data_IF_328654114513
#
_entry.id   IF_328654114513
#
_cell.length_a   1.000
_cell.length_b   1.000
_cell.length_c   1.000
_cell.angle_alpha   90.00
_cell.angle_beta   90.00
_cell.angle_gamma   90.00
#
_symmetry.space_group_name_H-M   'P 1'
#
loop_
_entity.id
_entity.type
_entity.pdbx_description
1 polymer ?
#
# COMPACT_ATOMS: atom_id res chain seq x y z
N UNK A 1 -0.80 12.19 5.36
CA UNK A 1 -1.03 11.97 3.81
C UNK A 1 -1.82 13.08 3.08
N UNK A 2 -1.79 13.79 2.16
CA UNK A 2 -3.17 14.28 1.61
C UNK A 2 -3.73 13.34 0.53
N UNK A 3 -5.54 13.19 0.99
CA UNK A 3 -6.43 12.57 0.44
C UNK A 3 -7.10 13.49 -0.46
N UNK A 4 -6.82 13.34 -1.13
CA UNK A 4 -7.44 14.21 -2.91
C UNK A 4 -8.98 13.52 -3.22
N UNK A 5 -10.15 14.10 -2.40
CA UNK A 5 -11.33 13.62 -2.96
C UNK A 5 -12.02 14.09 -4.63
N UNK A 6 -11.44 13.36 -5.24
CA UNK A 6 -11.97 14.21 -6.93
C UNK A 6 -13.00 13.05 -7.23
N UNK A 7 -13.91 14.30 -8.54
CA UNK A 7 -15.34 13.93 -9.20
C UNK A 7 -15.78 14.45 -9.48
N UNK A 8 -16.83 14.16 -10.72
CA UNK A 8 -17.79 15.64 -10.90
C UNK A 8 -18.50 16.29 -9.90
N UNK A 9 -19.20 17.21 -10.20
CA UNK A 9 -19.94 18.75 -9.53
C UNK A 9 -21.12 17.35 -8.97
N UNK A 10 -21.49 17.47 -7.94
CA UNK A 10 -22.60 16.95 -7.25
C UNK A 10 -22.43 15.53 -7.11
N UNK A 11 -21.48 14.75 -7.37
CA UNK A 11 -21.24 13.31 -7.29
C UNK A 11 -21.08 12.54 -5.93
N UNK A 12 -20.91 13.29 -4.77
CA UNK A 12 -21.64 12.95 -3.70
C UNK A 12 -19.83 13.52 -2.81
N UNK A 13 -19.02 13.75 -3.15
CA UNK A 13 -17.42 14.24 -2.75
C UNK A 13 -17.70 14.77 -1.50
N UNK A 14 -18.82 16.15 -0.67
CA UNK A 14 -18.81 16.32 -0.09
C UNK A 14 -19.37 15.23 1.46
N UNK A 15 -20.15 14.70 1.25
CA UNK A 15 -20.46 13.80 2.06
C UNK A 15 -19.27 13.24 2.42
N UNK A 16 -18.79 12.19 1.76
CA UNK A 16 -17.85 10.86 1.61
C UNK A 16 -16.57 12.09 2.25
N UNK A 17 -16.16 13.08 2.23
CA UNK A 17 -15.22 13.75 2.94
C UNK A 17 -15.54 14.03 4.16
N UNK A 18 -17.07 14.40 4.32
CA UNK A 18 -16.93 14.62 5.99
C UNK A 18 -17.26 12.77 6.56
N UNK A 19 -17.43 11.97 5.94
CA UNK A 19 -17.68 10.68 6.99
C UNK A 19 -16.40 10.10 7.29
N UNK A 20 -15.07 10.63 6.27
CA UNK A 20 -14.03 10.23 6.25
C UNK A 20 -13.05 10.69 7.70
N UNK A 21 -13.71 12.56 7.50
CA UNK A 21 -13.07 13.09 8.38
C UNK A 21 -13.51 12.32 10.12
N UNK A 22 -14.97 12.55 10.04
CA UNK A 22 -15.31 11.70 11.48
C UNK A 22 -14.56 10.71 11.70
N UNK A 23 -14.74 9.40 10.53
CA UNK A 23 -13.95 8.28 11.16
C UNK A 23 -12.20 8.84 11.53
N UNK A 24 -11.21 9.50 10.55
CA UNK A 24 -10.15 9.86 11.16
C UNK A 24 -10.58 10.62 12.83
N UNK A 25 -11.22 11.40 12.81
CA UNK A 25 -11.38 11.54 13.92
C UNK A 25 -11.68 11.00 15.10
N UNK A 26 -12.74 10.07 14.93
CA UNK A 26 -12.88 9.07 16.12
C UNK A 26 -11.59 7.56 16.02
N UNK A 27 -10.48 8.25 15.11
CA UNK A 27 -9.33 7.60 15.18
C UNK A 27 -8.22 8.10 15.78
N UNK A 28 -8.51 9.19 15.85
CA UNK A 28 -7.55 10.23 16.66
C UNK A 28 -6.58 11.17 15.66
N UNK A 29 -6.97 11.22 14.60
CA UNK A 29 -6.52 12.14 13.69
C UNK A 29 -7.16 12.67 13.04
N UNK A 30 -6.46 13.81 13.28
CA UNK A 30 -6.66 15.24 12.45
C UNK A 30 -6.46 15.47 11.01
N UNK A 31 -7.69 15.57 10.45
CA UNK A 31 -7.34 16.04 8.92
C UNK A 31 -9.09 17.45 8.85
N UNK A 32 -8.45 18.06 8.19
CA UNK A 32 -9.07 19.64 8.37
C UNK A 32 -9.67 19.12 6.75
N UNK A 33 -10.93 19.27 6.70
CA UNK A 33 -11.61 19.65 4.77
C UNK A 33 -11.17 20.52 4.28
N UNK A 34 -10.51 20.59 3.15
CA UNK A 34 -10.39 22.01 2.17
C UNK A 34 -10.45 21.65 0.80
N UNK A 35 -11.87 22.29 0.85
CA UNK A 35 -13.15 22.52 -0.21
C UNK A 35 -12.58 23.40 -1.19
N UNK A 36 -12.65 23.51 -2.31
CA UNK A 36 -12.72 24.77 -3.46
C UNK A 36 -13.86 25.33 -3.28
N UNK A 37 -14.81 24.97 -2.77
CA UNK A 37 -16.22 25.34 -2.99
C UNK A 37 -16.20 26.45 -1.98
N UNK A 38 -16.31 26.09 -0.35
CA UNK A 38 -15.45 26.74 0.39
C UNK A 38 -14.87 28.20 0.14
N UNK A 39 -13.94 28.30 -0.35
CA UNK A 39 -12.55 29.30 -0.59
C UNK A 39 -13.70 29.83 -1.86
N UNK A 40 -14.77 29.41 -2.40
CA UNK A 40 -15.03 30.13 -3.43
C UNK A 40 -16.43 30.88 -3.17
N UNK A 41 -16.77 30.43 -1.26
CA UNK A 41 -17.94 31.36 -0.87
C UNK A 41 -17.58 32.44 -0.40
N UNK A 42 -16.24 32.10 0.44
CA UNK A 42 -15.29 32.94 1.14
C UNK A 42 -14.53 34.13 0.76
N UNK A 43 -14.04 34.24 -0.46
CA UNK A 43 -13.21 34.91 -1.30
C UNK A 43 -13.71 35.53 -2.60
N UNK A 44 -15.00 34.40 -3.47
CA UNK A 44 -15.29 34.55 -4.74
C UNK A 44 -16.83 35.68 -4.73
N UNK A 45 -16.51 36.53 -6.01
CA UNK A 45 -17.79 37.24 -6.26
C UNK A 45 -18.56 37.02 -7.97
N UNK A 46 -18.21 35.96 -8.23
CA UNK A 46 -18.49 35.22 -9.64
C UNK A 46 -17.46 36.09 -10.64
N UNK A 47 -16.93 36.93 -10.63
CA UNK A 47 -15.84 37.61 -11.06
C UNK A 47 -14.34 36.80 -11.29
N UNK A 48 -14.08 36.55 -12.57
CA UNK A 48 -12.71 36.20 -12.99
C UNK A 48 -11.69 36.32 -12.24
N UNK A 49 -11.53 37.68 -11.47
CA UNK A 49 -10.26 38.31 -10.52
C UNK A 49 -10.57 37.28 -9.25
N UNK A 50 -11.49 37.68 -8.93
CA UNK A 50 -11.68 36.95 -7.60
C UNK A 50 -11.90 35.21 -7.57
N UNK A 51 -12.35 34.47 -8.76
CA UNK A 51 -11.98 33.19 -8.64
C UNK A 51 -10.95 33.11 -8.64
N UNK A 52 -9.40 33.61 -9.07
CA UNK A 52 -8.30 33.35 -9.32
C UNK A 52 -7.66 33.68 -7.76
N UNK A 53 -8.54 34.29 -7.36
CA UNK A 53 -8.09 34.63 -5.97
C UNK A 53 -8.33 33.40 -4.70
N UNK A 54 -9.68 33.47 -5.19
CA UNK A 54 -10.33 32.12 -4.15
C UNK A 54 -9.34 30.57 -4.42
N UNK A 55 -8.90 30.31 -5.74
CA UNK A 55 -8.29 29.17 -6.25
C UNK A 55 -6.78 29.66 -5.60
N UNK A 56 -6.19 30.78 -5.52
CA UNK A 56 -4.73 30.82 -4.84
C UNK A 56 -4.94 30.73 -3.54
N UNK A 57 -6.02 31.01 -2.51
CA UNK A 57 -6.06 30.50 -1.49
C UNK A 57 -6.00 29.13 -1.06
N UNK A 58 -7.42 28.64 -2.28
CA UNK A 58 -6.80 27.20 -1.98
C UNK A 58 -5.84 26.70 -2.10
N UNK A 59 -5.28 27.06 -2.79
CA UNK A 59 -3.72 25.92 -3.52
C UNK A 59 -2.47 26.42 -1.89
N UNK A 60 -2.48 27.43 -1.93
CA UNK A 60 -1.44 28.21 -0.60
C UNK A 60 -2.74 27.25 0.88
N UNK A 61 -3.35 26.90 0.95
CA UNK A 61 -3.68 26.28 2.06
C UNK A 61 -3.89 24.51 1.71
N UNK A 62 -3.73 24.21 0.69
CA UNK A 62 -3.28 22.76 0.13
C UNK A 62 -1.60 22.35 0.20
N UNK A 63 -1.23 23.82 -0.01
CA UNK A 63 0.55 23.49 0.44
C UNK A 63 0.92 23.70 1.82
N UNK A 64 0.23 24.25 2.20
CA UNK A 64 0.72 24.46 3.98
C UNK A 64 -0.03 23.27 4.84
N UNK A 65 -1.38 22.66 4.56
CA UNK A 65 -1.41 21.83 5.46
C UNK A 65 -1.09 20.83 4.77
N UNK A 66 -0.64 19.44 5.71
CA UNK A 66 -0.06 18.28 5.39
C UNK A 66 -0.69 17.54 5.55
N UNK A 67 -1.86 17.50 6.47
CA UNK A 67 -2.19 16.51 6.62
C UNK A 67 -3.92 16.93 6.72
N UNK A 68 -4.71 16.11 5.34
CA UNK A 68 -5.46 16.87 4.90
C UNK A 68 -6.80 15.78 3.69
N UNK A 69 -7.93 16.06 3.79
CA UNK A 69 -8.84 16.07 3.20
C UNK A 69 -9.37 17.00 2.01
N UNK A 70 -8.66 17.26 1.08
CA UNK A 70 -9.12 17.92 -0.24
C UNK A 70 -10.21 17.17 -1.06
N UNK A 71 -11.52 18.41 -1.00
CA UNK A 71 -12.39 18.04 -2.08
C UNK A 71 -12.20 19.52 -3.15
N UNK A 72 -11.84 18.53 -4.88
CA UNK A 72 -11.69 19.75 -5.75
C UNK A 72 -12.56 18.27 -7.06
N UNK A 73 -12.86 19.26 -8.16
CA UNK A 73 -12.83 18.39 -9.62
C UNK A 73 -12.14 17.08 -9.51
N UNK A 74 -10.79 18.39 -9.93
CA UNK A 74 -9.28 17.36 -10.08
C UNK A 74 -8.90 18.11 -11.53
N UNK A 75 -9.64 18.77 -12.05
CA UNK A 75 -9.20 19.86 -13.59
C UNK A 75 -8.68 20.78 -12.98
N UNK A 76 -9.10 21.58 -14.34
CA UNK A 76 -8.89 23.11 -14.31
C UNK A 76 -7.20 23.61 -14.08
N UNK A 77 -7.42 24.85 -13.77
CA UNK A 77 -6.00 25.62 -13.73
C UNK A 77 -5.45 25.30 -11.97
N UNK A 78 -6.42 24.92 -11.47
CA UNK A 78 -5.92 24.77 -9.92
C UNK A 78 -5.36 23.01 -10.04
N UNK A 79 -6.19 22.35 -10.54
CA UNK A 79 -5.89 21.23 -10.67
C UNK A 79 -4.46 20.81 -11.35
N UNK A 80 -3.72 21.59 -12.30
CA UNK A 80 -2.48 21.88 -13.10
C UNK A 80 -1.63 22.46 -12.24
N UNK A 81 -1.56 23.92 -11.12
CA UNK A 81 -1.33 24.33 -10.47
C UNK A 81 -0.47 23.49 -9.09
N UNK A 82 -1.97 22.65 -8.48
CA UNK A 82 -1.14 21.40 -7.46
C UNK A 82 -0.79 20.40 -7.99
N UNK A 83 -1.13 19.68 -9.16
CA UNK A 83 0.04 18.54 -10.02
C UNK A 83 1.33 18.90 -9.90
N UNK A 84 1.76 20.24 -10.46
CA UNK A 84 2.78 20.68 -10.92
C UNK A 84 4.14 20.86 -9.82
N UNK A 85 3.25 21.05 -8.51
CA UNK A 85 3.93 21.30 -7.21
C UNK A 85 3.70 20.54 -5.92
N UNK A 86 3.09 19.30 -6.45
CA UNK A 86 3.10 18.28 -5.42
C UNK A 86 4.41 16.98 -5.60
N UNK A 87 4.97 16.79 -4.89
CA UNK A 87 5.98 15.60 -4.41
C UNK A 87 5.59 14.15 -4.95
N UNK A 88 6.02 14.09 -6.26
CA UNK A 88 5.94 12.47 -6.59
C UNK A 88 5.20 11.76 -5.32
N UNK A 89 4.53 11.01 -5.84
CA UNK A 89 3.88 9.72 -4.56
C UNK A 89 3.78 10.14 -3.23
N UNK A 90 3.04 11.56 -3.33
CA UNK A 90 2.76 12.39 -1.68
C UNK A 90 1.57 12.76 -1.84
N UNK A 91 0.56 11.66 -2.46
CA UNK A 91 -1.06 12.10 -1.92
C UNK A 91 -1.93 10.80 -2.59
N UNK A 92 -2.75 10.31 -1.70
CA UNK A 92 -3.52 9.59 -1.95
C UNK A 92 -5.30 10.27 -2.97
N UNK A 93 -5.38 9.62 -4.11
CA UNK A 93 -6.65 10.10 -4.70
C UNK A 93 -7.94 8.85 -4.52
N UNK A 94 -9.12 9.32 -4.19
CA UNK A 94 -10.39 8.92 -4.13
C UNK A 94 -11.11 9.44 -5.24
N UNK A 95 -11.32 8.55 -6.37
CA UNK A 95 -12.28 9.12 -7.26
C UNK A 95 -13.77 8.99 -7.14
N UNK A 96 -15.03 9.49 -6.71
CA UNK A 96 -16.23 9.51 -6.66
C UNK A 96 -16.78 9.44 -8.29
N UNK A 97 -17.19 7.77 -8.60
CA UNK A 97 -17.60 7.79 -9.91
C UNK A 97 -19.15 8.03 -9.08
N UNK A 98 -20.01 8.50 -10.20
CA UNK A 98 -21.56 8.70 -10.26
C UNK A 98 -22.12 9.11 -11.51
N UNK A 99 -23.02 8.95 -12.12
CA UNK A 99 -23.27 8.98 -13.20
C UNK A 99 -24.02 10.46 -14.00
N UNK A 100 -23.76 10.99 -14.62
CA UNK A 100 -23.92 12.39 -15.03
C UNK A 100 -25.13 12.94 -14.72
N UNK A 101 -26.52 11.83 -14.71
CA UNK A 101 -27.80 11.94 -14.80
C UNK A 101 -27.88 11.53 -13.45
N UNK A 102 -27.73 10.86 -12.82
CA UNK A 102 -27.58 11.40 -10.78
C UNK A 102 -26.89 12.64 -10.53
N UNK A 103 -26.30 13.21 -11.01
CA UNK A 103 -25.35 14.91 -10.52
C UNK A 103 -26.10 15.65 -11.01
N UNK A 104 -26.76 15.58 -12.15
CA UNK A 104 -27.79 16.58 -12.53
C UNK A 104 -29.18 16.75 -11.70
N UNK A 105 -29.40 15.70 -11.22
CA UNK A 105 -31.05 15.21 -10.66
C UNK A 105 -30.60 16.17 -9.31
N UNK A 106 -29.22 15.69 -8.67
CA UNK A 106 -28.88 16.09 -7.15
C UNK A 106 -29.15 17.59 -7.25
N UNK A 107 -28.37 18.27 -8.38
CA UNK A 107 -27.98 19.87 -8.89
C UNK A 107 -29.50 20.63 -8.64
N UNK A 108 -30.61 19.60 -9.50
CA UNK A 108 -31.78 20.38 -9.28
C UNK A 108 -32.12 20.21 -7.65
N UNK A 109 -32.18 19.51 -6.76
CA UNK A 109 -32.24 19.18 -5.75
C UNK A 109 -32.03 20.20 -4.68
N UNK A 110 -30.46 20.48 -5.07
CA UNK A 110 -29.72 20.99 -4.18
C UNK A 110 -29.33 22.73 -4.94
N UNK A 111 -30.32 23.07 -4.99
CA UNK A 111 -30.47 24.20 -6.27
C UNK A 111 -29.60 25.62 -5.02
N UNK A 112 -30.51 25.76 -3.83
CA UNK A 112 -30.25 26.82 -2.73
C UNK A 112 -28.84 26.71 -2.48
N UNK A 113 -28.14 25.61 -2.57
CA UNK A 113 -26.80 25.40 -2.13
C UNK A 113 -25.86 26.02 -3.10
N UNK A 114 -26.08 26.38 -4.20
CA UNK A 114 -25.31 25.99 -5.92
C UNK A 114 -25.32 27.66 -5.79
N UNK A 115 -26.06 28.00 -5.85
CA UNK A 115 -26.85 29.64 -5.59
C UNK A 115 -25.82 30.40 -4.82
N UNK A 116 -25.60 29.74 -3.55
CA UNK A 116 -24.46 31.06 -2.61
C UNK A 116 -22.91 30.48 -3.34
N UNK A 117 -22.51 29.52 -3.97
CA UNK A 117 -21.31 29.27 -4.71
C UNK A 117 -20.89 30.20 -5.71
N UNK A 118 -20.14 31.15 -5.43
CA UNK A 118 -20.12 32.24 -6.80
C UNK A 118 -19.04 31.68 -7.98
N UNK A 119 -19.67 31.10 -8.70
CA UNK A 119 -18.99 30.40 -9.79
C UNK A 119 -18.74 31.53 -11.00
N UNK A 120 -17.22 31.44 -11.38
CA UNK A 120 -17.05 32.36 -12.62
C UNK A 120 -18.49 32.47 -13.49
N UNK A 121 -18.04 33.68 -14.23
CA UNK A 121 -19.38 33.67 -15.52
C UNK A 121 -19.53 32.26 -16.62
N UNK A 122 -17.67 31.85 -17.12
CA UNK A 122 -17.29 31.45 -17.52
C UNK A 122 -17.99 29.82 -17.15
N UNK A 123 -18.57 29.60 -16.40
CA UNK A 123 -19.37 28.29 -15.96
C UNK A 123 -20.84 28.58 -15.97
N UNK A 124 -21.47 29.33 -17.27
CA UNK A 124 -23.00 29.81 -17.82
C UNK A 124 -23.58 28.30 -17.28
N UNK A 125 -23.38 27.54 -17.62
CA UNK A 125 -24.44 26.28 -17.47
C UNK A 125 -23.37 24.86 -16.92
N UNK A 126 -24.07 24.30 -15.49
CA UNK A 126 -23.54 23.84 -14.48
C UNK A 126 -23.47 22.39 -14.96
N UNK A 127 -24.92 22.10 -15.60
CA UNK A 127 -25.40 20.62 -16.42
C UNK A 127 -24.04 20.52 -17.43
N UNK A 128 -23.94 21.40 -18.51
CA UNK A 128 -23.51 21.04 -19.59
C UNK A 128 -21.83 21.03 -19.18
N UNK A 129 -21.48 21.57 -17.97
CA UNK A 129 -19.54 21.53 -17.40
C UNK A 129 -20.01 20.06 -16.52
N UNK A 130 -21.06 19.51 -15.74
CA UNK A 130 -21.07 17.64 -15.71
C UNK A 130 -21.00 17.38 -16.60
N UNK A 131 -21.77 17.51 -18.08
CA UNK A 131 -21.67 16.52 -18.69
C UNK A 131 -20.20 16.30 -19.73
N UNK A 132 -19.84 17.16 -19.87
CA UNK A 132 -17.90 17.84 -20.42
C UNK A 132 -17.03 17.28 -19.38
N UNK A 133 -17.61 17.45 -18.28
CA UNK A 133 -16.60 16.89 -17.15
C UNK A 133 -16.57 15.25 -17.52
N UNK A 134 -17.55 14.90 -17.52
CA UNK A 134 -18.16 13.37 -17.65
C UNK A 134 -16.95 12.54 -18.68
N UNK A 135 -17.14 13.37 -19.79
CA UNK A 135 -16.50 12.44 -20.51
C UNK A 135 -14.92 12.16 -20.79
N UNK A 136 -14.28 13.18 -19.71
CA UNK A 136 -13.22 13.60 -19.49
C UNK A 136 -12.65 12.77 -18.62
N UNK A 137 -13.35 12.07 -17.47
CA UNK A 137 -13.59 10.90 -16.63
C UNK A 137 -13.45 9.43 -17.33
N UNK A 138 -14.40 9.54 -18.21
CA UNK A 138 -14.70 8.33 -19.17
C UNK A 138 -13.27 7.58 -20.25
N UNK A 139 -12.40 8.95 -20.32
CA UNK A 139 -11.36 8.95 -21.26
C UNK A 139 -10.37 8.86 -20.67
N UNK A 140 -10.08 8.62 -18.91
CA UNK A 140 -9.32 8.28 -18.23
C UNK A 140 -8.24 9.69 -17.76
N UNK A 141 -8.74 10.80 -18.20
CA UNK A 141 -7.73 12.00 -17.95
C UNK A 141 -7.73 12.27 -16.77
N UNK A 142 -8.07 11.84 -15.82
CA UNK A 142 -7.91 12.02 -14.17
C UNK A 142 -6.87 11.27 -13.81
N UNK A 143 -6.57 9.82 -14.30
CA UNK A 143 -5.61 9.06 -14.04
C UNK A 143 -4.25 9.74 -14.82
N UNK A 144 -4.76 9.93 -16.07
CA UNK A 144 -3.47 10.83 -16.49
C UNK A 144 -2.53 12.17 -16.28
N UNK A 145 -3.69 12.91 -15.24
CA UNK A 145 -2.94 14.06 -14.76
C UNK A 145 -2.53 13.78 -13.59
N UNK A 146 -2.90 13.22 -12.76
CA UNK A 146 -2.72 12.90 -11.23
C UNK A 146 -1.53 11.85 -11.52
N UNK A 147 -1.08 10.86 -11.99
CA UNK A 147 -0.34 9.84 -12.41
C UNK A 147 1.20 10.18 -11.59
N UNK A 148 1.59 11.04 -11.82
CA UNK A 148 2.92 11.35 -11.37
C UNK A 148 2.84 11.54 -9.80
N UNK A 149 1.87 12.07 -9.35
CA UNK A 149 2.02 12.84 -7.76
C UNK A 149 1.30 11.29 -6.88
N UNK A 150 0.65 11.08 -7.35
CA UNK A 150 -0.48 10.21 -6.49
C UNK A 150 0.04 9.00 -6.42
N UNK A 151 0.27 8.52 -5.27
CA UNK A 151 0.76 7.13 -4.64
C UNK A 151 -0.77 5.70 -4.98
N UNK A 152 -1.35 5.82 -4.96
CA UNK A 152 -2.60 5.31 -5.45
C UNK A 152 -3.69 6.56 -5.78
N UNK A 153 -4.32 5.52 -6.57
CA UNK A 153 -5.76 6.39 -6.95
C UNK A 153 -6.78 4.99 -6.81
N UNK A 154 -7.87 5.20 -6.07
CA UNK A 154 -9.03 4.19 -5.23
C UNK A 154 -10.12 5.26 -6.25
N UNK A 155 -10.99 4.05 -7.09
CA UNK A 155 -12.34 4.27 -7.12
C UNK A 155 -13.28 3.86 -6.27
N UNK A 156 -14.60 4.77 -6.23
CA UNK A 156 -15.48 4.14 -5.58
C UNK A 156 -16.79 4.80 -6.20
N UNK A 157 -17.77 3.86 -6.21
CA UNK A 157 -19.39 4.41 -6.86
C UNK A 157 -19.93 5.11 -5.63
N UNK A 158 -20.98 6.18 -6.24
CA UNK A 158 -21.86 6.67 -4.66
C UNK A 158 -23.05 5.49 -4.41
N UNK A 159 -22.83 4.46 -5.14
CA UNK A 159 -23.84 3.42 -4.95
C UNK A 159 -23.21 2.49 -3.56
N UNK A 160 -22.39 2.49 -3.74
CA UNK A 160 -21.49 1.66 -2.44
C UNK A 160 -21.65 2.18 -1.33
N UNK A 161 -21.80 1.15 -0.41
CA UNK A 161 -21.39 1.96 1.42
C UNK A 161 -20.21 2.35 1.44
N UNK A 162 -20.26 3.99 1.72
CA UNK A 162 -19.00 4.73 2.01
C UNK A 162 -18.27 4.02 2.93
N UNK A 163 -18.77 3.68 3.95
CA UNK A 163 -18.43 3.36 5.39
C UNK A 163 -17.54 2.17 5.39
N UNK A 164 -18.14 0.88 4.78
CA UNK A 164 -17.22 -0.35 4.39
C UNK A 164 -16.06 0.07 3.53
N UNK A 165 -15.66 1.55 2.88
CA UNK A 165 -14.92 1.61 1.69
C UNK A 165 -13.68 2.30 2.71
N UNK A 166 -14.61 3.21 3.28
CA UNK A 166 -13.16 3.75 4.41
C UNK A 166 -12.58 3.06 5.41
N UNK A 167 -13.41 1.81 5.84
CA UNK A 167 -12.79 0.83 7.08
C UNK A 167 -12.16 0.26 6.87
N UNK A 168 -11.95 -0.30 5.08
CA UNK A 168 -10.88 -0.97 4.38
C UNK A 168 -9.53 -0.11 3.83
N UNK A 169 -9.76 1.56 3.66
CA UNK A 169 -8.58 1.73 3.71
C UNK A 169 -7.35 1.96 4.49
N UNK A 170 -6.09 1.58 4.06
CA UNK A 170 -4.86 1.60 4.86
C UNK A 170 -4.72 3.05 5.60
N UNK A 171 -5.84 3.95 5.50
CA UNK A 171 -5.89 5.34 6.54
C UNK A 171 -4.21 5.32 7.86
N UNK A 172 -4.51 4.51 8.51
CA UNK A 172 -3.19 4.75 9.42
C UNK A 172 -1.70 4.43 8.56
N UNK A 173 -1.62 3.63 7.84
CA UNK A 173 -0.65 3.10 7.11
C UNK A 173 0.06 4.66 6.33
N UNK A 174 -1.05 5.52 5.65
CA UNK A 174 -0.90 6.34 4.63
C UNK A 174 -0.74 7.51 5.49
N UNK A 175 -1.02 7.75 7.04
CA UNK A 175 -0.45 8.61 7.78
C UNK A 175 0.33 8.62 8.54
N UNK A 176 0.99 7.00 8.95
CA UNK A 176 2.19 6.98 9.58
C UNK A 176 3.52 7.06 8.67
N UNK A 177 2.98 6.86 7.19
CA UNK A 177 4.23 6.75 6.12
C UNK A 177 4.22 8.17 5.91
N UNK A 178 3.34 9.10 5.43
CA UNK A 178 3.66 10.55 5.30
C UNK A 178 4.51 11.09 6.43
N UNK A 179 4.15 10.90 7.58
CA UNK A 179 5.26 11.35 9.38
C UNK A 179 6.21 11.02 8.78
N UNK A 180 6.91 9.71 8.51
CA UNK A 180 8.26 9.23 7.85
C UNK A 180 8.68 9.85 6.92
N UNK A 181 8.21 10.05 5.61
CA UNK A 181 8.31 10.71 4.87
C UNK A 181 8.69 12.44 4.97
N UNK A 182 8.02 12.96 5.75
CA UNK A 182 7.63 14.21 5.77
C UNK A 182 9.47 14.48 7.20
N UNK A 183 9.52 13.89 7.83
CA UNK A 183 10.37 13.96 8.88
C UNK A 183 11.58 13.58 8.07
N UNK A 184 11.96 12.67 7.36
CA UNK A 184 13.30 12.41 6.50
C UNK A 184 13.40 13.69 4.95
N UNK A 185 12.33 14.11 5.03
CA UNK A 185 12.84 15.43 3.77
C UNK A 185 13.04 16.69 4.63
N UNK A 186 12.69 16.76 5.60
CA UNK A 186 12.58 17.59 6.21
C UNK A 186 14.61 17.87 6.98
N UNK A 187 14.83 17.12 6.98
CA UNK A 187 16.45 16.49 7.23
C UNK A 187 16.99 16.41 6.17
N UNK A 188 16.34 16.62 5.07
CA UNK A 188 17.48 16.37 3.41
C UNK A 188 17.63 15.19 3.04
N UNK A 189 17.10 14.10 3.63
CA UNK A 189 17.38 12.52 3.25
C UNK A 189 16.98 12.61 1.53
N UNK A 190 17.76 11.90 0.73
CA UNK A 190 17.34 11.81 -0.66
C UNK A 190 16.84 10.24 -0.96
N UNK A 191 16.85 9.34 -0.78
CA UNK A 191 16.29 8.11 -1.01
C UNK A 191 15.37 7.59 0.42
N UNK A 192 14.26 7.43 -0.27
CA UNK A 192 13.09 6.34 0.73
C UNK A 192 13.02 5.46 -0.36
N UNK A 193 13.06 4.39 -0.62
CA UNK A 193 12.36 3.69 -1.07
C UNK A 193 10.93 2.52 -0.93
N UNK A 194 9.91 2.15 -0.79
CA UNK A 194 8.72 1.44 -0.46
C UNK A 194 9.27 -0.20 -1.25
N UNK A 195 9.11 -1.20 -0.69
CA UNK A 195 9.41 -2.74 -1.58
C UNK A 195 7.67 -3.34 -0.73
N UNK A 196 7.49 -4.33 -0.87
CA UNK A 196 6.93 -5.60 -0.59
C UNK A 196 5.19 -4.89 -1.15
N UNK A 197 4.03 -4.60 -0.21
CA UNK A 197 2.84 -4.70 -0.85
C UNK A 197 2.88 -2.47 -0.65
N UNK A 198 3.68 -1.74 -0.41
CA UNK A 198 3.33 -0.33 -0.53
C UNK A 198 4.14 -0.62 -1.80
N UNK A 199 5.04 -0.99 -2.21
CA UNK A 199 6.10 -0.97 -3.31
C UNK A 199 5.21 -1.51 -4.48
N UNK A 200 4.21 -2.12 -4.64
CA UNK A 200 3.41 -2.65 -5.59
C UNK A 200 2.19 -1.83 -5.50
N UNK A 201 1.69 -1.06 -4.92
CA UNK A 201 0.70 -0.09 -4.58
C UNK A 201 -0.99 -1.31 -4.20
N UNK A 202 -0.46 -2.36 -3.42
CA UNK A 202 -1.54 -3.15 -3.41
C UNK A 202 -1.58 -3.63 -1.77
N UNK A 203 -1.32 -2.88 -0.75
CA UNK A 203 -1.66 -2.57 0.45
C UNK A 203 -2.90 -2.82 0.91
N UNK A 204 -3.56 -2.97 2.22
CA UNK A 204 -4.39 -3.02 2.88
C UNK A 204 -4.98 -2.75 4.44
N UNK A 205 -5.42 -3.11 5.28
CA UNK A 205 -5.21 -2.62 6.43
C UNK A 205 -4.62 -3.65 7.70
N UNK A 206 -4.29 -5.04 6.94
CA UNK A 206 -3.26 -5.88 7.73
C UNK A 206 -2.18 -6.06 7.14
N UNK A 207 -1.56 -5.24 6.18
CA UNK A 207 -0.24 -4.88 5.72
C UNK A 207 1.03 -4.66 6.54
N UNK A 208 2.01 -4.85 6.30
CA UNK A 208 3.29 -4.29 6.84
C UNK A 208 3.45 -2.90 5.81
N UNK A 209 4.57 -2.18 6.43
CA UNK A 209 4.93 -1.00 5.45
C UNK A 209 6.75 -1.46 5.01
N UNK A 210 6.94 -1.87 4.39
CA UNK A 210 8.50 -2.33 4.58
C UNK A 210 9.11 -0.62 3.09
N UNK A 211 10.08 0.15 3.82
CA UNK A 211 10.92 0.75 3.29
C UNK A 211 12.43 0.54 3.55
N UNK A 212 13.15 1.05 2.48
CA UNK A 212 14.73 1.05 2.65
C UNK A 212 15.14 2.63 2.38
N UNK A 213 15.66 2.78 3.08
CA UNK A 213 16.71 4.22 3.53
C UNK A 213 18.14 4.23 3.13
N UNK A 214 18.04 4.69 2.12
CA UNK A 214 19.49 4.70 1.59
C UNK A 214 20.46 5.94 1.95
N UNK A 215 21.33 5.59 2.61
CA UNK A 215 22.10 6.63 3.66
C UNK A 215 23.68 6.06 4.10
N UNK A 216 24.33 7.49 4.17
CA UNK A 216 25.59 7.09 4.75
C UNK A 216 25.67 7.26 6.87
N UNK A 217 24.26 7.88 6.77
CA UNK A 217 24.34 7.69 8.52
C UNK A 217 23.65 6.67 9.38
N UNK A 218 24.58 6.53 10.33
CA UNK A 218 24.32 5.08 11.17
C UNK A 218 23.03 4.81 11.67
N UNK A 219 22.67 3.27 12.08
CA UNK A 219 21.49 3.02 11.96
C UNK A 219 20.82 3.71 13.29
N UNK A 220 21.86 3.63 14.41
CA UNK A 220 21.74 4.59 15.90
C UNK A 220 20.95 5.61 15.57
N UNK A 221 21.32 6.63 14.77
CA UNK A 221 21.28 7.68 14.44
C UNK A 221 19.91 8.09 14.08
N UNK A 222 19.35 7.13 13.01
CA UNK A 222 18.26 7.37 12.33
C UNK A 222 17.00 6.41 13.09
N UNK A 223 17.57 5.70 13.94
CA UNK A 223 16.55 5.11 15.00
C UNK A 223 16.27 6.34 16.28
N UNK A 224 17.53 6.66 16.80
CA UNK A 224 17.07 7.83 17.60
C UNK A 224 16.01 9.28 16.50
N UNK A 225 16.38 8.94 16.28
CA UNK A 225 15.77 10.69 14.95
C UNK A 225 14.06 9.57 14.86
N UNK A 226 14.02 8.49 15.01
CA UNK A 226 12.77 8.22 14.57
C UNK A 226 11.63 8.54 15.69
N UNK A 227 12.52 7.42 16.68
CA UNK A 227 11.73 7.74 17.71
C UNK A 227 11.61 9.06 18.74
N UNK A 228 12.72 9.83 18.89
CA UNK A 228 12.25 11.39 19.22
C UNK A 228 11.31 12.25 18.72
N UNK A 229 10.99 11.94 17.23
CA UNK A 229 9.81 12.43 15.84
C UNK A 229 8.44 11.99 16.88
N UNK A 230 8.64 10.52 17.27
CA UNK A 230 6.99 10.07 17.48
C UNK A 230 6.90 10.22 18.98
N UNK A 231 7.62 10.59 19.36
CA UNK A 231 7.93 10.61 21.09
C UNK A 231 7.29 12.09 21.56
N UNK A 232 7.96 13.11 20.68
CA UNK A 232 7.31 14.50 20.41
C UNK A 232 6.26 14.58 20.32
N UNK A 233 5.35 14.02 19.04
CA UNK A 233 4.19 13.76 18.63
C UNK A 233 3.27 14.01 19.85
N UNK A 234 3.47 12.96 21.25
CA UNK A 234 2.58 12.60 22.16
C UNK A 234 2.06 11.61 21.89
N UNK A 235 2.30 10.47 20.15
CA UNK A 235 2.34 9.25 20.26
C UNK A 235 2.35 7.92 21.35
N UNK A 236 1.17 7.85 22.04
CA UNK A 236 0.61 7.33 23.46
C UNK A 236 1.09 5.88 23.46
N UNK A 237 1.41 5.16 22.22
CA UNK A 237 1.37 4.11 22.07
C UNK A 237 2.28 3.08 20.59
N UNK A 238 3.12 3.36 20.99
CA UNK A 238 3.83 2.51 19.98
C UNK A 238 5.11 2.26 20.29
N UNK A 239 6.31 0.89 19.70
CA UNK A 239 7.38 0.23 20.12
C UNK A 239 8.38 0.61 18.76
N UNK A 240 9.81 1.06 19.35
CA UNK A 240 10.80 0.65 17.87
C UNK A 240 11.68 0.43 18.56
N UNK A 241 12.60 -0.47 17.90
CA UNK A 241 13.55 -1.35 18.12
C UNK A 241 14.35 -1.25 16.90
N UNK A 242 15.61 -1.62 16.87
CA UNK A 242 16.62 -2.25 15.98
C UNK A 242 16.94 -3.54 15.76
N UNK A 243 16.67 -4.28 14.45
CA UNK A 243 16.72 -5.47 14.51
C UNK A 243 17.87 -5.91 13.13
N UNK A 244 19.32 -6.03 13.60
CA UNK A 244 20.23 -5.92 12.41
C UNK A 244 19.99 -4.37 11.74
N UNK A 245 19.92 -4.38 10.70
CA UNK A 245 19.76 -3.67 9.85
C UNK A 245 18.77 -2.81 9.47
N UNK A 246 18.13 -3.78 9.96
CA UNK A 246 16.60 -2.59 9.94
C UNK A 246 16.04 -1.45 11.79
N UNK A 247 14.96 -0.80 10.93
CA UNK A 247 14.75 -0.47 11.88
C UNK A 247 13.26 -0.91 12.48
N UNK A 248 12.37 -1.38 13.69
CA UNK A 248 11.06 -1.84 13.61
C UNK A 248 10.41 -0.86 14.40
N UNK A 249 9.07 -0.28 13.58
CA UNK A 249 8.39 0.54 14.01
C UNK A 249 6.82 -0.39 14.61
N UNK A 250 6.26 -0.75 15.44
CA UNK A 250 5.21 -1.05 15.60
C UNK A 250 4.19 -0.10 16.39
N UNK A 251 3.21 0.51 15.69
CA UNK A 251 1.87 0.78 16.30
C UNK A 251 0.93 0.26 16.65
N UNK A 252 0.11 0.54 18.12
CA UNK A 252 -1.08 -0.06 18.65
C UNK A 252 -2.00 -0.06 17.59
N UNK A 253 -2.08 0.15 16.71
CA UNK A 253 -3.20 0.20 15.41
C UNK A 253 -2.90 -1.44 14.29
N UNK A 254 -1.97 -2.03 15.26
CA UNK A 254 -1.64 -3.31 13.96
C UNK A 254 -0.88 -3.12 13.01
N UNK A 255 -0.24 -2.14 13.21
CA UNK A 255 0.80 -1.44 12.02
C UNK A 255 2.64 -1.44 12.22
N UNK A 256 2.70 -2.45 11.16
CA UNK A 256 4.16 -2.53 11.31
C UNK A 256 5.08 -1.74 10.36
N UNK A 257 5.89 -1.25 10.61
CA UNK A 257 6.65 -0.45 9.84
C UNK A 257 8.70 -1.05 9.83
N UNK A 258 8.92 -1.48 8.74
CA UNK A 258 10.49 -2.01 8.68
C UNK A 258 11.41 -0.68 7.60
N UNK A 259 11.84 -0.19 8.25
CA UNK A 259 12.81 0.23 7.41
C UNK A 259 14.71 0.11 7.42
N UNK A 260 14.84 -0.58 6.73
CA UNK A 260 15.87 -1.49 6.40
C UNK A 260 17.24 0.21 6.21
N UNK A 261 17.72 0.35 6.76
CA UNK A 261 19.13 1.33 6.29
C UNK A 261 20.33 0.95 6.22
N UNK A 262 20.19 1.38 4.79
CA UNK A 262 21.78 0.71 4.15
C UNK A 262 21.98 1.98 3.62
N UNK A 263 23.71 1.50 2.86
CA UNK A 263 24.20 2.59 2.31
C UNK A 263 24.36 2.15 0.54
N UNK A 264 23.81 1.10 0.31
CA UNK A 264 23.73 0.86 -1.14
C UNK A 264 22.46 -0.17 -1.46
N UNK A 265 22.07 0.15 -2.58
CA UNK A 265 20.68 -0.51 -3.37
C UNK A 265 20.51 -2.12 -2.94
N UNK A 266 21.91 -2.37 -3.30
CA UNK A 266 22.41 -3.94 -4.17
C UNK A 266 22.06 -4.51 -2.76
N UNK A 267 22.67 -4.28 -1.37
CA UNK A 267 22.33 -5.35 0.09
C UNK A 267 20.37 -5.96 -0.33
N UNK A 268 19.84 -4.86 -1.04
CA UNK A 268 18.17 -5.21 -0.75
C UNK A 268 17.80 -5.97 -1.79
N UNK A 269 18.65 -6.08 -3.14
CA UNK A 269 17.95 -6.16 -4.12
C UNK A 269 17.23 -7.28 -3.88
N UNK A 270 17.74 -8.41 -3.62
CA UNK A 270 16.69 -9.60 -3.47
C UNK A 270 15.68 -9.72 -3.11
N UNK A 271 15.35 -8.53 -2.25
CA UNK A 271 14.25 -8.21 -1.19
C UNK A 271 13.07 -7.85 -2.36
N UNK A 272 13.62 -6.38 -2.99
CA UNK A 272 12.62 -5.58 -3.99
C UNK A 272 12.74 -6.71 -4.71
N UNK A 273 13.79 -7.03 -5.49
CA UNK A 273 12.89 -8.16 -7.05
C UNK A 273 11.58 -9.23 -6.38
N UNK A 274 12.43 -10.00 -5.18
CA UNK A 274 11.23 -10.71 -4.77
C UNK A 274 9.97 -9.97 -4.44
N UNK A 275 9.67 -8.92 -4.87
CA UNK A 275 8.38 -8.24 -4.29
C UNK A 275 7.97 -7.88 -5.89
N UNK A 276 8.37 -8.24 -6.81
CA UNK A 276 7.84 -8.04 -8.34
C UNK A 276 7.11 -6.59 -8.51
N UNK A 277 7.77 -5.69 -8.20
CA UNK A 277 7.43 -4.46 -7.96
C UNK A 277 7.44 -4.24 -9.75
N UNK A 278 6.31 -4.02 -10.21
CA UNK A 278 5.92 -3.50 -11.60
C UNK A 278 6.50 -2.04 -12.09
N UNK A 279 6.06 -0.84 -10.82
CA UNK A 279 6.28 0.46 -11.47
C UNK A 279 7.40 0.77 -10.30
N UNK A 280 8.34 1.17 -10.88
CA UNK A 280 9.37 1.35 -9.81
C UNK A 280 9.33 2.74 -9.15
N UNK A 281 8.79 3.49 -10.41
CA UNK A 281 8.04 5.01 -10.18
C UNK A 281 7.88 5.19 -9.35
N UNK A 282 6.70 4.76 -8.38
CA UNK A 282 5.75 4.63 -8.02
C UNK A 282 6.43 4.00 -6.02
N UNK A 283 7.52 3.35 -6.34
CA UNK A 283 8.04 2.75 -5.13
C UNK A 283 9.08 3.64 -4.89
N UNK A 284 9.38 4.45 -5.30
CA UNK A 284 10.10 5.74 -5.10
C UNK A 284 9.16 6.75 -4.33
N UNK A 285 9.90 7.37 -2.76
CA UNK A 285 8.84 8.00 -2.01
C UNK A 285 9.40 8.73 -1.75
N UNK A 286 10.88 9.28 -1.88
CA UNK A 286 11.63 10.11 -1.54
C UNK A 286 13.15 9.84 -2.95
N UNK A 287 13.12 10.85 -3.75
CA UNK A 287 14.12 10.37 -4.75
C UNK A 287 13.75 10.96 -6.10
N UNK A 288 14.79 11.19 -7.01
CA UNK A 288 15.04 11.94 -8.86
C UNK A 288 14.47 10.30 -9.41
N UNK A 289 14.60 11.15 -10.70
CA UNK A 289 14.54 9.91 -11.86
C UNK A 289 15.92 9.44 -12.13
N UNK A 290 17.20 9.49 -11.34
CA UNK A 290 18.22 9.21 -11.44
C UNK A 290 18.00 8.13 -10.51
N UNK A 291 17.74 8.04 -9.31
CA UNK A 291 17.83 6.98 -8.30
C UNK A 291 16.31 6.01 -9.08
N UNK A 292 15.67 6.53 -9.90
CA UNK A 292 14.40 5.35 -11.00
C UNK A 292 15.48 4.47 -11.51
N UNK A 293 16.56 5.15 -12.40
CA UNK A 293 17.10 4.59 -13.19
C UNK A 293 18.28 3.56 -12.53
N UNK A 294 19.03 4.09 -11.70
CA UNK A 294 20.01 3.22 -11.10
C UNK A 294 19.38 2.13 -10.40
N UNK A 295 17.90 1.81 -9.91
CA UNK A 295 17.63 0.80 -8.99
C UNK A 295 17.15 -0.21 -10.36
N UNK A 296 16.18 0.82 -11.70
CA UNK A 296 16.13 -0.08 -13.00
C UNK A 296 17.28 -0.98 -13.47
N UNK A 297 18.94 -0.39 -13.55
CA UNK A 297 19.98 -1.01 -13.88
C UNK A 297 20.47 -2.35 -12.94
N UNK A 298 20.16 -1.90 -11.90
CA UNK A 298 20.48 -3.09 -10.80
C UNK A 298 19.51 -4.38 -10.83
N UNK A 299 18.93 -4.16 -11.06
CA UNK A 299 17.42 -4.91 -11.28
C UNK A 299 17.70 -5.82 -12.63
N UNK A 300 18.29 -5.19 -13.34
CA UNK A 300 18.68 -5.91 -14.95
C UNK A 300 19.59 -6.55 -14.76
N UNK A 301 20.36 -6.32 -14.02
CA UNK A 301 21.60 -7.10 -13.82
C UNK A 301 21.79 -8.24 -12.52
N UNK A 302 20.51 -7.66 -11.84
CA UNK A 302 20.37 -9.19 -11.00
C UNK A 302 19.91 -10.53 -11.33
N UNK A 303 20.49 -11.52 -11.24
CA UNK A 303 20.31 -12.76 -11.53
C UNK A 303 19.58 -13.50 -9.90
N UNK A 304 18.79 -13.32 -10.00
CA UNK A 304 18.17 -14.14 -8.70
C UNK A 304 18.77 -15.72 -8.17
N UNK A 305 18.82 -16.26 -7.36
CA UNK A 305 19.18 -17.48 -7.53
C UNK A 305 17.82 -18.20 -7.66
N UNK A 306 18.30 -19.24 -9.19
CA UNK A 306 16.91 -19.71 -9.69
C UNK A 306 16.34 -20.99 -8.47
N UNK A 307 15.24 -20.63 -8.02
CA UNK A 307 14.42 -21.44 -7.68
C UNK A 307 13.92 -22.52 -8.29
N UNK A 308 14.94 -23.42 -8.64
CA UNK A 308 14.72 -24.69 -9.15
C UNK A 308 14.13 -25.68 -8.72
N UNK A 309 13.51 -26.56 -9.24
CA UNK A 309 12.61 -27.09 -9.28
C UNK A 309 13.33 -28.86 -8.27
N UNK A 310 14.14 -28.76 -8.89
CA UNK A 310 15.30 -29.84 -8.59
C UNK A 310 15.95 -29.85 -7.16
N UNK A 311 16.42 -28.61 -6.97
CA UNK A 311 16.96 -28.00 -5.25
C UNK A 311 16.31 -28.30 -4.59
N UNK A 312 14.42 -28.08 -5.17
CA UNK A 312 13.77 -28.07 -3.92
C UNK A 312 13.24 -29.67 -3.07
N UNK A 313 13.23 -30.40 -4.45
CA UNK A 313 13.18 -31.89 -3.93
C UNK A 313 14.25 -32.52 -3.08
N UNK A 314 15.73 -31.95 -3.60
CA UNK A 314 16.39 -32.20 -2.64
C UNK A 314 16.66 -31.88 -1.60
N UNK A 315 16.10 -30.30 -1.39
CA UNK A 315 16.13 -30.07 -0.32
C UNK A 315 15.13 -30.83 0.96
N UNK A 316 13.78 -31.34 0.24
CA UNK A 316 12.74 -31.92 0.82
C UNK A 316 12.99 -33.32 1.19
N UNK A 317 13.79 -33.97 0.75
CA UNK A 317 14.41 -35.65 0.89
C UNK A 317 15.35 -35.12 2.14
N UNK A 318 16.16 -34.45 2.22
CA UNK A 318 16.95 -33.57 3.34
C UNK A 318 16.29 -33.92 4.34
N UNK A 319 15.34 -32.63 4.33
CA UNK A 319 14.40 -32.87 5.65
C UNK A 319 13.27 -33.75 6.18
N UNK A 320 13.14 -34.47 5.02
CA UNK A 320 12.40 -36.08 5.33
C UNK A 320 13.81 -36.93 6.64
N UNK A 321 14.55 -36.81 5.62
CA UNK A 321 16.07 -37.58 6.45
C UNK A 321 16.05 -36.90 8.08
N UNK A 322 16.14 -35.99 8.14
CA UNK A 322 16.36 -35.33 9.32
C UNK A 322 15.17 -35.02 10.43
N UNK A 323 13.67 -35.44 9.37
CA UNK A 323 12.33 -35.73 10.55
C UNK A 323 11.94 -37.07 10.61
N UNK A 324 13.04 -38.10 9.82
CA UNK A 324 13.02 -39.70 10.46
C UNK A 324 13.57 -39.98 11.97
N UNK A 325 15.04 -39.09 11.57
CA UNK A 325 15.80 -39.18 12.93
C UNK A 325 14.92 -38.15 14.17
N UNK A 326 14.57 -37.44 14.05
CA UNK A 326 13.98 -36.64 14.86
C UNK A 326 12.61 -37.70 15.42
N UNK A 327 12.32 -38.17 14.60
CA UNK A 327 11.18 -39.78 14.85
C UNK A 327 11.84 -40.66 15.85
N UNK A 328 12.70 -41.27 15.09
CA UNK A 328 13.68 -42.48 16.15
C UNK A 328 14.08 -41.89 17.52
N UNK A 329 14.95 -40.49 17.44
CA UNK A 329 15.12 -40.38 18.89
C UNK A 329 13.90 -40.09 19.27
N UNK A 330 12.75 -39.85 19.29
CA UNK A 330 11.62 -39.80 19.81
C UNK A 330 11.59 -37.83 20.32
N UNK A 331 12.20 -37.35 19.45
CA UNK A 331 12.04 -35.65 19.45
C UNK A 331 10.91 -35.17 19.33
N UNK A 332 10.13 -34.36 19.87
CA UNK A 332 8.80 -34.25 19.47
C UNK A 332 9.64 -32.77 19.08
N UNK A 333 9.57 -31.56 19.41
CA UNK A 333 9.97 -30.20 19.38
C UNK A 333 10.91 -30.34 17.76
N UNK A 334 12.04 -31.00 17.81
CA UNK A 334 12.80 -31.67 16.38
C UNK A 334 11.42 -32.36 15.13
N UNK A 335 10.73 -32.92 15.66
CA UNK A 335 10.26 -33.66 14.95
C UNK A 335 8.92 -32.54 13.70
N UNK A 336 8.44 -31.64 15.00
CA UNK A 336 7.49 -30.45 14.53
C UNK A 336 8.34 -29.55 13.79
N UNK A 337 9.29 -28.88 14.20
CA UNK A 337 10.53 -28.20 13.07
C UNK A 337 10.71 -28.85 11.85
N UNK A 338 11.52 -29.94 11.80
CA UNK A 338 11.71 -30.37 10.43
C UNK A 338 10.20 -30.74 9.83
N UNK A 339 8.79 -31.21 9.84
CA UNK A 339 7.97 -31.23 9.33
C UNK A 339 7.71 -29.82 8.67
N UNK A 340 7.43 -28.47 9.38
CA UNK A 340 7.34 -27.14 8.98
C UNK A 340 8.30 -27.21 8.06
N UNK A 341 9.66 -27.50 8.21
CA UNK A 341 10.80 -27.22 6.55
C UNK A 341 9.98 -28.05 5.80
N UNK A 342 9.72 -29.31 5.75
CA UNK A 342 8.82 -30.52 4.54
C UNK A 342 7.76 -29.53 4.17
N UNK A 343 6.79 -29.41 5.22
CA UNK A 343 5.76 -28.80 4.23
C UNK A 343 5.87 -27.33 3.67
N UNK A 344 7.26 -26.55 3.59
CA UNK A 344 7.22 -25.62 3.22
C UNK A 344 8.56 -25.72 1.79
N UNK A 345 8.63 -26.85 1.54
CA UNK A 345 9.34 -27.37 0.50
C UNK A 345 8.22 -27.76 -0.50
N UNK A 346 7.08 -28.53 0.07
CA UNK A 346 5.91 -29.19 -0.33
C UNK A 346 5.34 -27.80 -0.82
N UNK A 347 4.95 -26.89 -0.48
CA UNK A 347 4.32 -26.12 -0.95
C UNK A 347 5.19 -25.28 -1.71
N UNK A 348 6.52 -25.12 -2.34
CA UNK A 348 7.43 -24.55 -3.51
C UNK A 348 6.89 -25.48 -4.18
N UNK A 349 7.07 -26.34 -4.46
CA UNK A 349 7.37 -27.50 -5.23
C UNK A 349 5.76 -27.41 -6.20
N UNK A 350 4.43 -27.36 -4.93
CA UNK A 350 3.18 -27.24 -5.82
C UNK A 350 2.90 -26.05 -6.41
N UNK A 351 3.58 -25.16 -6.02
CA UNK A 351 3.40 -23.57 -6.40
C UNK A 351 4.21 -23.40 -8.04
N UNK A 352 5.87 -24.34 -8.58
CA UNK A 352 6.24 -24.72 -9.61
C UNK A 352 5.27 -25.43 -10.46
N UNK A 353 4.71 -26.54 -9.81
CA UNK A 353 3.94 -27.19 -10.29
C UNK A 353 2.71 -26.66 -11.14
N UNK A 354 1.99 -25.21 -10.54
CA UNK A 354 1.26 -24.80 -10.92
C UNK A 354 1.74 -23.66 -11.84
N UNK A 355 3.05 -23.39 -11.91
CA UNK A 355 3.20 -22.17 -12.84
C UNK A 355 3.29 -20.87 -12.24
N UNK A 356 3.12 -20.90 -10.58
CA UNK A 356 3.44 -19.96 -9.50
C UNK A 356 4.78 -19.61 -9.31
N UNK A 357 5.69 -18.54 -9.90
CA UNK A 357 6.78 -18.19 -9.67
C UNK A 357 6.89 -17.00 -8.71
N UNK A 358 5.89 -16.17 -8.60
CA UNK A 358 5.84 -15.36 -7.46
C UNK A 358 6.07 -15.57 -6.15
N UNK A 359 6.96 -14.91 -5.11
CA UNK A 359 6.80 -15.22 -4.30
C UNK A 359 7.42 -16.50 -3.86
N UNK A 360 8.15 -17.58 -4.29
CA UNK A 360 8.64 -18.63 -3.82
C UNK A 360 9.50 -19.22 -3.12
N UNK A 361 10.35 -17.56 -2.15
CA UNK A 361 10.92 -17.39 -1.35
C UNK A 361 9.83 -17.80 -0.06
N UNK A 362 8.70 -17.28 -0.04
CA UNK A 362 7.98 -17.20 1.13
C UNK A 362 6.27 -16.91 0.44
N UNK A 363 6.11 -18.33 -0.12
CA UNK A 363 4.79 -18.23 -1.27
C UNK A 363 3.47 -17.42 -0.42
N UNK A 364 2.67 -16.29 -1.08
CA UNK A 364 1.75 -15.57 -0.87
C UNK A 364 0.59 -15.69 -1.51
N UNK A 365 -0.63 -15.90 -0.56
CA UNK A 365 -2.30 -16.28 -1.43
C UNK A 365 -2.67 -17.34 -2.37
N UNK A 366 -1.90 -18.32 -1.08
CA UNK A 366 -1.62 -19.79 -1.47
C UNK A 366 -3.04 -20.64 -1.52
N UNK A 367 -3.79 -19.84 -0.77
CA UNK A 367 -4.90 -20.61 -0.01
C UNK A 367 -5.92 -21.70 -0.98
N UNK A 368 -5.69 -21.36 -2.26
CA UNK A 368 -6.40 -22.55 -3.20
C UNK A 368 -5.34 -23.49 -3.79
N UNK A 369 -3.95 -23.28 -3.45
CA UNK A 369 -3.26 -24.34 -3.60
C UNK A 369 -3.44 -25.54 -2.39
N UNK A 370 -3.46 -24.52 -1.31
CA UNK A 370 -3.61 -25.72 -0.01
C UNK A 370 -4.96 -26.19 -0.01
N UNK A 371 -6.38 -25.73 -0.36
CA UNK A 371 -7.61 -26.11 -0.74
C UNK A 371 -7.67 -27.44 -1.69
N UNK A 372 -6.95 -27.25 -2.82
CA UNK A 372 -6.31 -28.29 -3.99
C UNK A 372 -6.30 -29.65 -3.48
N UNK A 373 -4.93 -28.96 -3.17
CA UNK A 373 -3.87 -30.51 -2.40
C UNK A 373 -4.21 -30.94 -1.20
N UNK A 374 -4.92 -30.36 -0.42
CA UNK A 374 -5.33 -31.06 1.19
C UNK A 374 -4.42 -31.06 1.70
N UNK A 375 -3.60 -29.71 1.70
CA UNK A 375 -2.02 -30.11 2.19
C UNK A 375 -2.52 -29.68 3.79
N UNK A 376 -3.56 -29.31 4.06
CA UNK A 376 -3.84 -29.05 6.04
C UNK A 376 -3.80 -30.41 6.22
N UNK A 377 -3.80 -31.67 5.67
CA UNK A 377 -3.17 -33.26 6.15
C UNK A 377 -2.08 -33.70 6.49
N UNK A 378 -1.17 -32.43 6.51
CA UNK A 378 0.12 -32.79 6.55
C UNK A 378 0.87 -32.12 7.66
N UNK A 379 0.08 -30.95 8.06
CA UNK A 379 0.46 -30.11 9.58
C UNK A 379 0.60 -31.43 10.37
N UNK A 380 1.28 -31.40 11.14
CA UNK A 380 1.62 -32.03 12.31
C UNK A 380 1.49 -31.07 13.32
N UNK A 381 0.59 -31.54 14.82
CA UNK A 381 0.96 -31.17 15.81
C UNK A 381 1.45 -32.11 16.98
N UNK A 382 1.61 -31.66 18.31
CA UNK A 382 2.46 -32.10 19.22
C UNK A 382 1.57 -33.09 20.02
N UNK A 383 0.54 -33.35 19.49
CA UNK A 383 -1.37 -34.19 20.22
C UNK A 383 -0.90 -35.46 19.28
N UNK A 384 -0.78 -35.45 18.16
CA UNK A 384 -0.99 -36.29 17.05
C UNK A 384 -0.02 -37.52 16.66
N UNK A 385 -0.18 -38.67 16.68
CA UNK A 385 0.84 -39.60 16.45
C UNK A 385 1.66 -39.65 15.52
N UNK A 386 3.10 -39.69 15.92
CA UNK A 386 4.32 -39.29 14.58
C UNK A 386 3.97 -40.71 13.55
N UNK A 387 3.35 -41.58 13.93
CA UNK A 387 3.90 -42.82 13.07
C UNK A 387 2.61 -42.54 12.05
N UNK A 388 1.70 -42.28 12.66
CA UNK A 388 0.69 -42.21 11.67
C UNK A 388 0.64 -40.99 10.88
N UNK A 389 1.45 -39.90 11.15
CA UNK A 389 1.82 -38.65 10.83
C UNK A 389 2.47 -38.82 9.39
N UNK A 390 3.39 -39.59 9.49
CA UNK A 390 4.61 -40.41 8.55
C UNK A 390 3.69 -41.29 7.74
N UNK A 391 2.86 -41.79 7.88
CA UNK A 391 2.17 -42.76 7.01
C UNK A 391 1.44 -41.42 6.15
N UNK A 392 0.59 -40.10 6.67
CA UNK A 392 -0.36 -39.98 5.90
C UNK A 392 0.78 -38.52 5.02
N UNK A 393 1.94 -38.43 5.27
CA UNK A 393 2.65 -37.59 4.48
C UNK A 393 3.26 -38.36 3.63
N UNK A 394 3.84 -39.83 3.62
CA UNK A 394 4.14 -40.34 2.63
C UNK A 394 2.83 -40.55 1.59
N UNK A 395 1.76 -41.00 1.64
CA UNK A 395 0.75 -40.84 0.76
C UNK A 395 0.87 -39.63 0.47
N UNK A 396 0.75 -38.42 0.93
CA UNK A 396 0.84 -37.07 -0.12
C UNK A 396 1.55 -36.66 -0.71
N UNK A 397 2.90 -37.49 -0.88
CA UNK A 397 3.76 -37.46 -1.33
C UNK A 397 3.98 -37.93 -2.67
N UNK A 398 3.32 -39.24 -2.02
CA UNK A 398 3.41 -39.93 -3.66
C UNK A 398 2.13 -38.98 -4.31
N UNK A 399 0.94 -38.83 -3.69
CA UNK A 399 -0.04 -37.88 -4.79
C UNK A 399 0.37 -36.87 -5.28
N UNK A 400 1.49 -36.36 -5.20
CA UNK A 400 2.43 -35.01 -6.02
C UNK A 400 3.56 -35.28 -6.91
N UNK A 401 3.58 -37.21 -6.70
CA UNK A 401 4.50 -37.66 -7.56
C UNK A 401 5.99 -37.72 -7.20
N UNK A 402 5.95 -37.50 -5.66
CA UNK A 402 7.15 -37.70 -4.99
C UNK A 402 6.91 -39.20 -4.36
N UNK A 403 8.21 -39.83 -4.53
CA UNK A 403 8.26 -41.28 -3.86
C UNK A 403 9.68 -41.26 -2.52
N UNK A 404 8.77 -41.57 -1.75
CA UNK A 404 9.37 -41.47 -0.21
C UNK A 404 9.24 -42.81 0.42
N UNK A 405 10.07 -43.66 0.67
CA UNK A 405 9.72 -44.73 1.24
C UNK A 405 9.77 -44.87 2.78
N UNK A 406 9.08 -44.54 3.79
CA UNK A 406 10.15 -44.35 4.82
C UNK A 406 10.53 -45.70 5.62
N UNK A 407 11.64 -46.10 5.66
CA UNK A 407 11.80 -47.30 6.66
C UNK A 407 11.18 -47.78 7.79
N UNK A 408 9.74 -48.09 8.08
CA UNK A 408 9.40 -48.24 9.11
C UNK A 408 9.77 -49.75 10.18
N UNK A 409 11.29 -49.63 10.46
CA UNK A 409 11.67 -50.58 11.23
C UNK A 409 11.06 -50.50 12.75
#
# INVERSE_FOLDING_TARGET
>A
MRFFILGNINCGKSTLAKHMQLYLKSKGLEYPILSIDDFRIKYGDGSQEKEYMAQNKFYLSVKNTRNAIIEMVGFGNIGTKIVENLDKNSCIIIYVESQPDICIKRLKIKKKILERIPYPESINNIEQTILHLDNYFKIGKLKEKWNNVCLKLYKINTTNNSDYFIEKLPIYHYHYLSEIIYLLKSLNYKKLISFGGLGRCDINIFSDIDLILITKRDIIQIYSLLKNFFESKKEKAFIIYILEEKIIIKFFSCILIEIAVISNFSKYILFYHGSNIKDISKSILIGDEKLEKEIKSQILSYVPNTIDKEINIKKLYYYLELLQKAYLNNDDFRFYFMNNLVINQIIRILCLKENITEFLYCPKNINKLLKKYKVRLIFWDMITDKQEHIKILSNFLASIGINYNVYTN
#
